data_IF_135438449636
#
_entry.id   IF_135438449636
#
_cell.length_a   1.000
_cell.length_b   1.000
_cell.length_c   1.000
_cell.angle_alpha   90.00
_cell.angle_beta   90.00
_cell.angle_gamma   90.00
#
_symmetry.space_group_name_H-M   'P 1'
#
loop_
_entity.id
_entity.type
_entity.pdbx_description
1 polymer ?
#
# COMPACT_ATOMS: atom_id res chain seq x y z
N UNK A 1 22.38 -69.15 0.00
CA UNK A 1 21.50 -69.06 -1.00
C UNK A 1 20.93 -67.19 -0.89
N UNK A 2 21.28 -66.46 -2.59
CA UNK A 2 21.39 -65.44 -2.97
C UNK A 2 20.61 -64.27 -2.27
N UNK A 3 21.03 -62.89 -2.34
CA UNK A 3 21.04 -61.71 -2.03
C UNK A 3 19.59 -61.08 -1.74
N UNK A 4 18.84 -60.49 -0.87
CA UNK A 4 17.96 -59.59 -0.65
C UNK A 4 18.62 -58.22 -0.76
N UNK A 5 18.86 -57.13 -1.65
CA UNK A 5 19.11 -55.83 -1.34
C UNK A 5 18.05 -54.90 -0.55
N UNK A 6 18.23 -54.23 -0.12
CA UNK A 6 17.89 -52.38 -0.27
C UNK A 6 18.42 -51.62 0.75
N UNK A 7 19.34 -50.66 0.03
CA UNK A 7 19.62 -49.40 0.80
C UNK A 7 18.62 -48.47 1.28
N UNK A 8 19.05 -47.92 2.49
CA UNK A 8 18.88 -46.30 2.48
C UNK A 8 19.71 -45.56 3.89
N UNK A 9 20.51 -44.32 2.98
CA UNK A 9 21.34 -43.58 4.02
C UNK A 9 20.62 -42.45 4.76
N UNK A 10 21.33 -42.36 5.98
CA UNK A 10 21.21 -40.88 6.21
C UNK A 10 22.18 -40.11 7.00
N UNK A 11 22.39 -38.96 5.94
CA UNK A 11 23.98 -39.00 5.87
C UNK A 11 23.51 -37.51 7.48
N UNK A 12 24.83 -37.29 7.90
CA UNK A 12 24.84 -36.34 8.96
C UNK A 12 24.77 -34.69 8.55
N UNK A 13 24.47 -33.72 9.08
CA UNK A 13 24.59 -32.37 8.60
C UNK A 13 24.82 -31.89 9.99
N UNK A 14 25.73 -30.76 10.26
CA UNK A 14 26.38 -30.01 11.21
C UNK A 14 26.07 -28.82 10.92
N UNK A 15 25.62 -27.28 11.32
CA UNK A 15 25.96 -26.14 10.97
C UNK A 15 25.42 -25.20 12.06
N UNK A 16 26.11 -24.69 12.89
CA UNK A 16 26.93 -23.13 12.85
C UNK A 16 25.64 -22.14 13.43
N UNK A 17 26.14 -21.10 14.14
CA UNK A 17 26.03 -20.32 14.91
C UNK A 17 25.33 -19.18 14.56
N UNK A 18 24.87 -18.15 15.30
CA UNK A 18 24.67 -16.76 15.13
C UNK A 18 23.98 -16.50 16.49
N UNK A 19 24.79 -15.53 17.41
CA UNK A 19 23.69 -14.59 18.17
C UNK A 19 23.14 -14.09 17.19
N UNK A 20 21.95 -12.78 17.99
CA UNK A 20 21.82 -11.36 17.14
C UNK A 20 20.22 -11.43 18.50
N UNK A 21 20.61 -10.35 19.18
CA UNK A 21 19.30 -9.97 20.14
C UNK A 21 18.55 -9.07 18.92
N UNK A 22 17.06 -9.16 19.17
CA UNK A 22 16.36 -8.05 18.66
C UNK A 22 15.73 -7.89 20.24
N UNK A 23 16.06 -6.58 20.11
CA UNK A 23 15.58 -5.55 21.01
C UNK A 23 13.89 -5.16 20.47
N UNK A 24 13.22 -5.30 21.10
CA UNK A 24 11.68 -4.61 20.87
C UNK A 24 12.19 -3.65 21.01
N UNK A 25 11.98 -2.76 19.88
CA UNK A 25 12.19 -1.36 19.46
C UNK A 25 10.53 -0.65 19.12
N UNK A 26 10.10 -0.10 19.82
CA UNK A 26 8.74 0.71 19.51
C UNK A 26 8.35 0.84 18.25
N UNK A 27 7.84 1.63 17.92
CA UNK A 27 6.51 2.49 17.38
C UNK A 27 7.67 3.55 16.50
N UNK A 28 8.09 3.67 15.52
CA UNK A 28 8.11 4.97 14.94
C UNK A 28 8.09 4.54 13.81
N UNK A 29 6.32 5.08 13.21
CA UNK A 29 6.36 4.99 11.90
C UNK A 29 7.08 6.42 10.99
N UNK A 30 8.09 6.62 11.43
CA UNK A 30 8.92 8.44 10.82
C UNK A 30 8.28 8.12 9.18
N UNK A 31 7.44 8.63 8.78
CA UNK A 31 7.25 9.19 7.32
C UNK A 31 8.47 9.01 6.50
N UNK A 32 8.76 8.16 5.19
CA UNK A 32 10.07 8.38 4.83
C UNK A 32 10.29 9.41 4.41
N UNK A 33 11.28 10.39 4.60
CA UNK A 33 12.13 11.88 4.75
C UNK A 33 11.52 12.73 3.57
N UNK A 34 10.81 11.90 2.68
CA UNK A 34 10.12 12.48 1.36
C UNK A 34 8.75 12.82 1.41
N UNK A 35 8.02 12.39 1.78
CA UNK A 35 6.07 12.18 1.74
C UNK A 35 5.71 13.47 2.36
N UNK A 36 5.63 14.73 1.15
CA UNK A 36 4.17 15.72 1.38
C UNK A 36 3.42 15.88 2.11
N UNK A 37 3.38 16.54 3.29
CA UNK A 37 2.00 16.57 4.37
C UNK A 37 0.53 16.68 3.54
N UNK A 38 -0.50 15.75 3.92
CA UNK A 38 -1.47 15.46 3.87
C UNK A 38 -2.57 15.44 4.94
N UNK A 39 -3.74 15.06 4.18
CA UNK A 39 -5.22 14.90 5.79
C UNK A 39 -5.52 13.98 4.91
N UNK A 40 -6.19 12.46 5.60
CA UNK A 40 -7.43 12.09 5.34
C UNK A 40 -8.27 12.42 5.66
N UNK A 41 -9.73 12.81 4.75
CA UNK A 41 -10.66 13.55 4.98
C UNK A 41 -12.09 12.50 4.68
N UNK A 42 -11.69 11.56 4.34
CA UNK A 42 -12.72 10.54 4.20
C UNK A 42 -12.12 8.97 4.42
N UNK A 43 -12.80 7.94 4.37
CA UNK A 43 -11.86 6.75 4.78
C UNK A 43 -13.00 5.73 4.93
N UNK A 44 -13.29 4.76 4.18
CA UNK A 44 -14.63 3.87 4.17
C UNK A 44 -14.03 2.81 5.64
N UNK A 45 -14.80 2.27 5.93
CA UNK A 45 -14.27 1.19 7.50
C UNK A 45 -15.24 -0.35 6.75
N UNK A 46 -16.41 0.02 5.55
CA UNK A 46 -16.79 -1.19 5.41
C UNK A 46 -16.91 -1.03 4.62
N UNK A 47 -17.09 -2.41 3.97
CA UNK A 47 -17.57 -3.16 2.49
C UNK A 47 -16.72 -3.71 1.60
N UNK A 48 -16.70 -4.19 0.41
CA UNK A 48 -15.69 -4.64 -0.78
C UNK A 48 -14.75 -3.70 -1.47
N UNK A 49 -15.29 -2.63 -1.68
CA UNK A 49 -14.74 -1.47 -2.56
C UNK A 49 -15.04 -0.24 -1.45
N UNK A 50 -13.84 0.53 -1.22
CA UNK A 50 -13.61 1.45 -0.31
C UNK A 50 -12.87 2.62 -0.96
N UNK A 51 -13.43 4.08 -0.32
CA UNK A 51 -12.90 4.99 -0.62
C UNK A 51 -12.14 5.50 0.32
N UNK A 52 -10.87 6.29 -0.06
CA UNK A 52 -9.53 7.09 0.80
C UNK A 52 -9.75 8.43 -0.16
N UNK A 53 -10.03 8.86 0.68
CA UNK A 53 -10.19 10.73 0.37
C UNK A 53 -8.85 11.24 0.89
N UNK A 54 -8.06 11.85 0.13
CA UNK A 54 -6.65 12.70 0.83
C UNK A 54 -6.68 14.30 0.63
N UNK A 55 -6.51 14.86 0.79
CA UNK A 55 -6.28 16.74 0.64
C UNK A 55 -4.61 17.02 1.11
N UNK A 56 -4.49 17.63 -0.15
CA UNK A 56 -3.24 18.06 -0.35
C UNK A 56 -2.78 19.40 -0.60
N UNK A 57 -1.93 20.10 -0.32
CA UNK A 57 -2.08 21.95 -0.34
C UNK A 57 -1.64 21.90 -1.84
N UNK A 58 -0.39 21.03 -2.38
CA UNK A 58 0.51 21.10 -3.47
C UNK A 58 0.38 19.63 -4.37
N UNK A 59 0.76 20.34 -5.64
CA UNK A 59 0.56 19.21 -6.60
C UNK A 59 2.18 18.19 -6.47
N UNK A 60 3.29 18.52 -5.68
CA UNK A 60 4.62 18.34 -5.79
C UNK A 60 4.01 16.82 -4.96
N UNK A 61 4.89 15.49 -5.62
CA UNK A 61 5.10 14.21 -4.99
C UNK A 61 3.67 13.32 -4.79
N UNK A 62 2.58 13.79 -5.19
CA UNK A 62 1.38 13.18 -5.37
C UNK A 62 1.86 11.52 -5.09
N UNK A 63 2.72 11.26 -6.14
CA UNK A 63 2.63 9.57 -6.11
C UNK A 63 3.69 9.53 -5.10
N UNK A 64 4.11 10.02 -4.33
CA UNK A 64 4.44 9.56 -2.88
C UNK A 64 3.70 9.51 -1.63
N UNK A 65 3.05 10.57 -1.72
CA UNK A 65 1.53 10.54 -1.01
C UNK A 65 0.44 8.91 -1.25
N UNK A 66 0.15 9.02 -2.35
CA UNK A 66 -0.51 7.80 -2.91
C UNK A 66 0.38 6.50 -2.18
N UNK A 67 1.67 5.96 -2.52
CA UNK A 67 2.50 5.18 -1.85
C UNK A 67 2.40 4.61 -0.19
N UNK A 68 2.62 6.01 0.16
CA UNK A 68 2.36 6.38 1.69
C UNK A 68 1.08 5.85 2.56
N UNK A 69 -0.27 6.17 1.77
CA UNK A 69 -1.53 5.84 2.46
C UNK A 69 -1.39 4.57 1.68
N UNK A 70 -1.41 4.33 0.65
CA UNK A 70 -1.69 2.71 -0.04
C UNK A 70 -0.77 1.90 0.89
N UNK A 71 0.11 2.28 1.59
CA UNK A 71 1.07 1.31 2.01
C UNK A 71 0.70 1.20 3.51
N UNK A 72 -0.36 1.83 4.14
CA UNK A 72 -1.07 1.90 5.43
C UNK A 72 -2.80 1.09 5.41
N UNK A 73 -3.25 0.32 4.48
CA UNK A 73 -4.33 -0.03 4.06
C UNK A 73 -3.81 -1.35 3.76
N UNK A 74 -4.33 -2.81 4.94
CA UNK A 74 -3.59 -3.88 5.26
C UNK A 74 -4.43 -4.83 5.07
N UNK A 75 -6.28 -4.18 5.31
CA UNK A 75 -7.34 -5.15 5.68
C UNK A 75 -8.22 -5.18 3.97
N UNK A 76 -8.31 -6.28 3.94
CA UNK A 76 -8.87 -7.20 2.67
C UNK A 76 -9.92 -6.36 2.24
N UNK A 77 -9.45 -5.73 1.18
CA UNK A 77 -10.75 -4.61 0.51
C UNK A 77 -10.03 -4.07 -1.41
N UNK A 78 -11.20 -3.65 -1.93
CA UNK A 78 -10.46 -2.87 -3.09
C UNK A 78 -10.75 -1.25 -2.47
N UNK A 79 -9.95 -0.69 -2.59
CA UNK A 79 -9.12 0.21 -2.12
C UNK A 79 -9.22 1.23 -3.40
N UNK A 80 -10.11 2.54 -3.36
CA UNK A 80 -9.87 3.80 -4.14
C UNK A 80 -9.58 4.88 -3.31
N UNK A 81 -8.09 5.34 -3.66
CA UNK A 81 -7.46 6.28 -3.45
C UNK A 81 -7.63 7.30 -4.05
N UNK A 82 -8.21 8.65 -3.44
CA UNK A 82 -8.57 9.77 -4.06
C UNK A 82 -8.06 11.07 -3.51
N UNK A 83 -7.04 11.46 -4.57
CA UNK A 83 -5.99 12.59 -3.92
C UNK A 83 -6.63 14.20 -4.71
N UNK A 84 -7.02 14.94 -3.52
CA UNK A 84 -7.68 16.15 -4.38
C UNK A 84 -6.43 17.26 -3.44
N UNK A 85 -6.87 18.51 -3.95
CA UNK A 85 -6.74 19.71 -3.55
C UNK A 85 -7.21 20.19 -2.15
N UNK A 86 -6.69 20.38 -0.88
CA UNK A 86 -7.36 21.49 -0.22
C UNK A 86 -7.81 22.25 -0.17
N UNK A 87 -7.99 23.11 -1.21
CA UNK A 87 -9.01 24.12 -1.76
C UNK A 87 -9.05 24.01 -3.54
N UNK A 88 -10.26 24.88 -3.80
CA UNK A 88 -10.27 24.72 -4.98
C UNK A 88 -11.44 23.85 -5.51
N UNK A 89 -12.01 23.27 -4.63
CA UNK A 89 -13.17 22.90 -4.95
C UNK A 89 -14.50 23.22 -5.04
N UNK A 90 -14.77 23.42 -6.34
CA UNK A 90 -16.10 24.03 -5.60
C UNK A 90 -17.49 23.24 -6.48
N UNK A 91 -18.61 23.49 -6.46
CA UNK A 91 -19.98 23.25 -7.08
C UNK A 91 -19.64 22.74 -8.89
N UNK A 92 -18.78 23.82 -9.20
CA UNK A 92 -18.91 23.18 -10.80
C UNK A 92 -17.19 22.75 -11.11
N UNK A 93 -16.05 22.83 -10.10
CA UNK A 93 -14.54 22.56 -10.25
C UNK A 93 -14.34 21.01 -9.49
N UNK A 94 -13.75 20.05 -9.90
CA UNK A 94 -13.42 18.97 -9.36
C UNK A 94 -11.65 19.16 -9.31
N UNK A 95 -11.75 19.15 -7.51
CA UNK A 95 -10.34 19.59 -7.18
C UNK A 95 -9.18 17.99 -7.39
N UNK A 96 -9.87 17.34 -7.80
CA UNK A 96 -9.07 15.94 -8.23
C UNK A 96 -7.78 15.98 -8.23
N UNK A 97 -6.76 15.68 -8.14
CA UNK A 97 -5.32 16.08 -8.95
C UNK A 97 -4.67 14.73 -9.08
N UNK A 98 -5.21 13.46 -8.19
CA UNK A 98 -4.69 11.99 -8.69
C UNK A 98 -5.75 10.75 -8.19
N UNK A 99 -5.99 9.98 -8.68
CA UNK A 99 -6.70 8.74 -8.04
C UNK A 99 -5.67 7.28 -8.64
N UNK A 100 -5.87 6.64 -7.59
CA UNK A 100 -5.05 5.15 -7.56
C UNK A 100 -6.00 4.20 -6.73
N UNK A 101 -5.65 2.92 -6.96
CA UNK A 101 -6.30 1.73 -6.71
C UNK A 101 -5.44 0.52 -5.87
N UNK A 102 -5.12 0.38 -4.40
CA UNK A 102 -4.87 -0.72 -3.62
C UNK A 102 -5.24 -1.94 -3.90
N UNK A 103 -4.92 -3.27 -4.48
CA UNK A 103 -5.96 -4.33 -4.07
C UNK A 103 -5.18 -5.29 -2.60
N UNK A 104 -5.88 -5.57 -1.89
CA UNK A 104 -5.54 -6.77 -0.58
C UNK A 104 -6.73 -7.67 -0.20
N UNK A 105 -5.76 -8.70 -0.53
CA UNK A 105 -6.46 -10.02 -0.82
C UNK A 105 -7.08 -10.29 -2.20
N UNK A 106 -7.94 -11.53 -1.78
CA UNK A 106 -8.94 -11.83 -3.50
C UNK A 106 -10.12 -11.00 -3.40
N UNK A 107 -10.83 -10.70 -2.27
CA UNK A 107 -11.72 -9.63 -2.20
C UNK A 107 -10.56 -7.95 -3.04
N UNK A 108 -9.75 -7.65 -2.72
CA UNK A 108 -9.52 -6.57 -3.30
C UNK A 108 -8.61 -6.55 -4.42
N UNK A 109 -8.44 -8.23 -5.10
CA UNK A 109 -8.20 -8.48 -6.76
C UNK A 109 -9.19 -8.26 -6.99
N UNK A 110 -10.65 -8.94 -6.81
CA UNK A 110 -12.15 -8.98 -7.80
C UNK A 110 -12.40 -7.41 -7.71
N UNK A 111 -12.56 -6.65 -6.74
CA UNK A 111 -13.21 -5.24 -6.29
C UNK A 111 -12.06 -4.26 -7.39
N UNK A 112 -10.67 -4.46 -7.66
CA UNK A 112 -10.19 -3.19 -8.77
C UNK A 112 -9.60 -4.07 -9.70
N UNK A 113 -9.65 -5.29 -10.15
CA UNK A 113 -9.17 -5.67 -11.35
C UNK A 113 -7.84 -5.87 -11.47
N UNK A 114 -6.95 -5.81 -10.30
CA UNK A 114 -5.25 -5.76 -10.26
C UNK A 114 -5.20 -7.38 -9.10
N UNK A 115 -4.07 -7.92 -9.40
CA UNK A 115 -3.48 -8.55 -8.66
C UNK A 115 -3.23 -8.23 -7.18
N UNK A 116 -3.57 -9.52 -6.01
CA UNK A 116 -3.10 -9.25 -4.86
C UNK A 116 -1.62 -7.96 -4.46
N UNK A 117 -1.83 -7.33 -3.38
CA UNK A 117 -1.11 -6.48 -3.22
C UNK A 117 -0.72 -5.51 -4.58
N UNK A 118 -0.89 -5.69 -5.21
CA UNK A 118 -0.79 -4.14 -6.19
C UNK A 118 -1.44 -3.12 -6.56
N UNK A 119 -0.87 -1.91 -6.88
CA UNK A 119 -1.55 -0.90 -6.93
C UNK A 119 -1.33 -0.12 -8.79
N UNK A 120 -2.53 0.66 -8.54
CA UNK A 120 -2.37 1.30 -10.24
C UNK A 120 -2.39 3.16 -9.46
N UNK A 121 -1.81 3.94 -10.13
CA UNK A 121 -1.83 5.17 -10.52
C UNK A 121 -2.16 6.12 -11.12
N UNK A 122 -2.29 6.96 -11.08
CA UNK A 122 -2.73 7.82 -12.52
C UNK A 122 -3.02 9.16 -11.85
N UNK A 123 -2.15 10.29 -12.12
CA UNK A 123 -2.44 11.92 -11.82
C UNK A 123 -2.98 12.46 -13.18
N UNK A 124 -3.90 13.37 -12.88
CA UNK A 124 -4.59 14.23 -13.47
C UNK A 124 -3.67 15.20 -13.96
N UNK A 125 -3.19 15.46 -15.42
CA UNK A 125 -2.85 16.06 -15.78
C UNK A 125 -3.47 17.45 -16.05
N UNK A 126 -1.92 18.46 -16.16
CA UNK A 126 -2.57 19.84 -15.58
C UNK A 126 -3.33 20.52 -14.66
N UNK A 127 -3.81 19.94 -13.91
CA UNK A 127 -4.36 20.03 -12.63
C UNK A 127 -3.25 21.08 -11.54
N UNK A 128 -3.62 22.05 -11.07
CA UNK A 128 -3.43 23.09 -10.16
C UNK A 128 -3.68 22.85 -8.85
N UNK A 129 -2.72 23.30 -7.51
CA UNK A 129 -3.72 23.50 -6.20
C UNK A 129 -3.34 25.03 -5.90
N UNK A 130 -4.14 26.03 -6.28
CA UNK A 130 -3.92 27.17 -5.87
C UNK A 130 -3.82 27.26 -4.49
N UNK A 131 -2.54 28.39 -4.25
CA UNK A 131 -2.11 28.70 -2.97
C UNK A 131 -3.03 29.84 -2.48
#
# INVERSE_FOLDING_TARGET
MKHRATAAALAAVAALAALTACSSSSDDSKPAANVPAYKITHQDTSGNQRTVTVEVTSTKDLRAVFDDVTGKLTDDAGWFVEINCATGATKGADNRLANGRKAVGSIGAAATGLDDGKTAYEANKGRTCPA
#
